data_IF_271959516297
#
_entry.id   IF_271959516297
#
_cell.length_a   1.000
_cell.length_b   1.000
_cell.length_c   1.000
_cell.angle_alpha   90.00
_cell.angle_beta   90.00
_cell.angle_gamma   90.00
#
_symmetry.space_group_name_H-M   'P 1'
#
loop_
_entity.id
_entity.type
_entity.pdbx_description
1 polymer ?
#
# COMPACT_ATOMS: atom_id res chain seq x y z
N UNK A 1 6.84 0.52 -4.94
CA UNK A 1 7.92 -0.17 -4.60
C UNK A 1 7.44 -0.37 -2.94
N UNK A 2 6.33 -0.32 -1.91
CA UNK A 2 6.30 -0.64 -0.99
C UNK A 2 5.70 -2.37 -1.00
N UNK A 3 5.20 -3.03 -2.20
CA UNK A 3 4.79 -4.02 -2.19
C UNK A 3 5.81 -4.75 -2.45
N UNK A 4 6.48 -4.58 -3.85
CA UNK A 4 7.90 -4.94 -3.94
C UNK A 4 8.56 -5.45 -3.20
N UNK A 5 9.02 -4.48 -2.16
CA UNK A 5 10.18 -4.45 -1.34
C UNK A 5 9.51 -5.90 -0.21
N UNK A 6 8.14 -5.96 0.28
CA UNK A 6 7.74 -7.04 1.44
C UNK A 6 7.87 -8.22 0.38
N UNK A 7 7.43 -8.52 -0.71
CA UNK A 7 7.68 -9.88 -1.90
C UNK A 7 8.91 -9.95 -1.75
N UNK A 8 9.99 -9.07 -2.24
CA UNK A 8 11.57 -9.33 -2.15
C UNK A 8 12.07 -10.22 -0.93
N UNK A 9 11.69 -9.08 0.35
CA UNK A 9 12.53 -9.84 1.25
C UNK A 9 11.74 -10.99 1.56
N UNK A 10 10.34 -11.55 1.75
CA UNK A 10 9.87 -13.24 1.34
C UNK A 10 10.73 -13.63 0.37
N UNK A 11 10.79 -13.73 -0.79
CA UNK A 11 11.87 -14.20 -1.66
C UNK A 11 13.28 -14.48 -1.37
N UNK A 12 13.82 -13.20 -0.30
CA UNK A 12 15.08 -13.41 -0.12
C UNK A 12 15.38 -14.81 1.35
N UNK A 13 14.43 -14.47 1.93
CA UNK A 13 14.48 -15.50 3.23
C UNK A 13 14.38 -16.37 3.32
N UNK A 14 13.07 -16.92 2.24
CA UNK A 14 12.37 -18.47 2.58
C UNK A 14 12.85 -18.90 1.01
N UNK A 15 13.67 -19.87 0.89
CA UNK A 15 14.15 -20.34 -0.19
C UNK A 15 12.84 -21.08 -1.14
N UNK A 16 12.02 -21.88 -0.42
CA UNK A 16 11.08 -22.47 -0.74
C UNK A 16 9.86 -21.68 -1.38
N UNK A 17 10.21 -20.85 -1.49
CA UNK A 17 8.62 -19.80 -2.01
C UNK A 17 9.23 -19.47 -3.42
N UNK A 18 8.44 -19.76 -4.24
CA UNK A 18 8.44 -19.21 -5.87
C UNK A 18 8.43 -18.02 -5.84
N UNK A 19 7.04 -18.14 -5.56
CA UNK A 19 5.85 -16.49 -6.16
C UNK A 19 5.64 -15.99 -4.61
N UNK A 20 5.07 -14.50 -4.94
CA UNK A 20 4.89 -14.22 -3.71
C UNK A 20 3.25 -13.24 -4.61
N UNK A 21 1.97 -13.03 -3.82
CA UNK A 21 1.05 -12.15 -4.72
C UNK A 21 0.54 -11.66 -3.66
N UNK A 22 0.71 -10.79 -3.93
CA UNK A 22 -0.58 -8.88 -2.83
C UNK A 22 -1.65 -8.43 -3.71
N UNK A 23 -2.07 -8.62 -3.02
CA UNK A 23 -3.74 -7.67 -3.44
C UNK A 23 -4.45 -7.18 -2.15
N UNK A 24 -4.25 -5.46 -1.66
CA UNK A 24 -3.74 -4.36 -0.92
C UNK A 24 -4.92 -3.54 -1.48
N UNK A 25 -6.24 -3.09 -0.47
CA UNK A 25 -6.80 -1.61 -0.99
C UNK A 25 -5.98 -0.91 -0.29
N UNK A 26 -5.85 0.48 -0.48
CA UNK A 26 -5.60 1.07 0.18
C UNK A 26 -6.38 2.26 0.72
N UNK A 27 -6.63 2.29 1.63
CA UNK A 27 -8.18 2.56 2.48
C UNK A 27 -7.86 3.87 3.01
N UNK A 28 -8.45 5.07 2.02
CA UNK A 28 -8.34 6.21 2.37
C UNK A 28 -8.57 6.83 3.54
N UNK A 29 -8.07 7.65 4.24
CA UNK A 29 -8.30 8.86 5.58
C UNK A 29 -7.47 9.78 5.14
N UNK A 30 -8.46 10.81 4.63
CA UNK A 30 -8.67 11.94 4.67
C UNK A 30 -8.75 12.80 5.40
N UNK A 31 -7.89 14.33 5.58
CA UNK A 31 -8.15 15.58 6.09
C UNK A 31 -9.05 15.70 6.14
N UNK A 32 -9.90 16.15 6.83
CA UNK A 32 -11.47 16.72 7.59
C UNK A 32 -11.26 18.08 7.38
N UNK A 33 -11.83 19.06 6.74
CA UNK A 33 -11.48 20.62 6.51
C UNK A 33 -12.73 21.22 7.70
N UNK A 34 -12.04 22.07 8.16
CA UNK A 34 -12.26 22.49 9.68
C UNK A 34 -11.82 23.94 9.28
N UNK A 35 -12.01 24.26 8.36
CA UNK A 35 -11.84 26.30 8.10
C UNK A 35 -13.12 26.43 8.61
N UNK A 36 -14.51 25.77 8.15
CA UNK A 36 -15.79 26.12 8.87
C UNK A 36 -16.01 26.94 9.95
N UNK A 37 -14.96 26.00 10.72
CA UNK A 37 -14.96 26.47 11.95
C UNK A 37 -13.79 27.43 12.71
N UNK A 38 -12.74 27.92 11.68
CA UNK A 38 -11.72 29.06 11.93
C UNK A 38 -10.74 28.14 12.11
N UNK A 39 -10.47 26.74 12.47
CA UNK A 39 -9.47 25.84 12.53
C UNK A 39 -8.81 25.52 11.29
N UNK A 40 -7.61 25.35 11.50
CA UNK A 40 -6.85 24.34 9.93
C UNK A 40 -6.27 22.94 10.61
N UNK A 41 -6.80 22.18 9.31
CA UNK A 41 -6.48 20.91 9.68
C UNK A 41 -5.91 19.98 8.24
N UNK A 42 -5.40 20.67 7.17
CA UNK A 42 -5.16 20.28 6.32
C UNK A 42 -3.31 20.38 6.03
N UNK A 43 -3.08 19.60 5.07
CA UNK A 43 -1.35 19.57 4.62
C UNK A 43 -0.39 19.09 6.16
N UNK A 44 0.08 20.06 6.45
CA UNK A 44 0.99 20.16 7.81
C UNK A 44 0.24 20.11 9.00
N UNK A 45 -0.75 21.06 8.54
CA UNK A 45 -1.70 20.61 10.40
C UNK A 45 -2.64 19.99 10.18
N UNK A 46 -2.58 18.92 9.40
CA UNK A 46 -3.56 17.68 9.36
C UNK A 46 -3.80 16.45 10.59
N UNK A 47 -4.57 16.53 11.52
CA UNK A 47 -4.86 16.16 12.59
C UNK A 47 -5.85 15.06 12.63
N UNK A 48 -7.04 15.80 12.27
CA UNK A 48 -8.03 15.50 12.30
C UNK A 48 -8.39 14.06 10.74
N UNK A 49 -8.92 13.32 11.18
CA UNK A 49 -9.33 12.44 9.61
C UNK A 49 -10.54 11.97 9.69
N UNK A 50 -10.97 11.97 8.42
CA UNK A 50 -12.47 11.08 7.86
C UNK A 50 -11.81 9.54 7.11
N UNK A 51 -12.61 8.61 7.67
CA UNK A 51 -12.07 7.24 6.59
C UNK A 51 -13.58 7.42 5.96
N UNK A 52 -13.01 6.41 4.85
CA UNK A 52 -13.62 6.74 3.88
C UNK A 52 -14.10 4.80 3.22
N UNK A 53 -15.28 4.52 3.52
CA UNK A 53 -15.50 3.19 3.48
C UNK A 53 -15.03 2.76 1.81
N UNK A 54 -15.58 3.61 0.99
CA UNK A 54 -15.28 3.20 -0.51
C UNK A 54 -15.24 4.55 -1.66
N UNK A 55 -14.92 4.98 -2.40
CA UNK A 55 -13.98 3.99 -3.10
C UNK A 55 -12.65 3.52 -2.82
N UNK A 56 -12.18 2.27 -2.83
CA UNK A 56 -10.57 2.42 -2.31
C UNK A 56 -9.81 2.08 -4.02
N UNK A 57 -8.55 2.70 -4.24
CA UNK A 57 -7.71 1.92 -4.60
C UNK A 57 -7.16 0.32 -4.66
N UNK A 58 -7.48 -0.03 -5.55
CA UNK A 58 -6.94 -1.92 -5.64
C UNK A 58 -5.62 -1.99 -6.41
N UNK A 59 -4.84 -2.28 -5.45
CA UNK A 59 -3.45 -2.47 -6.18
C UNK A 59 -2.57 -3.88 -5.61
N UNK A 60 -2.63 -4.55 -7.05
CA UNK A 60 -2.35 -6.14 -7.51
C UNK A 60 -0.67 -6.20 -7.66
N UNK A 61 -0.25 -7.10 -7.09
CA UNK A 61 1.34 -7.46 -7.63
C UNK A 61 1.52 -8.77 -7.52
N UNK A 62 2.34 -9.86 -8.52
CA UNK A 62 3.11 -10.99 -8.36
C UNK A 62 4.45 -10.38 -8.61
N UNK A 63 5.13 -11.20 -7.65
CA UNK A 63 6.87 -10.88 -7.72
C UNK A 63 6.95 -12.51 -7.95
N UNK A 64 7.80 -12.68 -8.55
CA UNK A 64 8.52 -13.83 -8.86
C UNK A 64 10.04 -14.19 -9.37
N UNK A 65 10.85 -15.63 -8.74
CA UNK A 65 11.95 -15.64 -9.16
C UNK A 65 12.44 -15.60 -10.48
N UNK A 66 13.41 -15.53 -11.06
CA UNK A 66 14.03 -15.21 -12.23
C UNK A 66 13.52 -17.25 -12.55
N UNK A 67 12.90 -17.24 -13.68
CA UNK A 67 13.08 -18.58 -14.71
C UNK A 67 14.42 -18.98 -14.55
N UNK A 68 14.78 -20.10 -14.01
CA UNK A 68 16.05 -21.16 -14.09
C UNK A 68 16.02 -21.20 -15.61
N UNK A 69 16.21 -20.70 -16.45
CA UNK A 69 15.99 -20.83 -18.21
C UNK A 69 16.83 -22.18 -18.45
N UNK A 70 15.89 -23.21 -18.50
CA UNK A 70 17.26 -24.49 -19.21
C UNK A 70 17.16 -24.09 -20.76
N UNK A 71 18.55 -23.91 -20.97
CA UNK A 71 19.07 -23.40 -21.94
C UNK A 71 20.75 -24.64 -21.47
#
# INVERSE_FOLDING_TARGET
>A
TTMYIMADRILNEFPSVDDVYYALPNIHYFPFDLSPFGLKNLKADAEVYMPIADPSGYITATVSRPSKGKF
#
